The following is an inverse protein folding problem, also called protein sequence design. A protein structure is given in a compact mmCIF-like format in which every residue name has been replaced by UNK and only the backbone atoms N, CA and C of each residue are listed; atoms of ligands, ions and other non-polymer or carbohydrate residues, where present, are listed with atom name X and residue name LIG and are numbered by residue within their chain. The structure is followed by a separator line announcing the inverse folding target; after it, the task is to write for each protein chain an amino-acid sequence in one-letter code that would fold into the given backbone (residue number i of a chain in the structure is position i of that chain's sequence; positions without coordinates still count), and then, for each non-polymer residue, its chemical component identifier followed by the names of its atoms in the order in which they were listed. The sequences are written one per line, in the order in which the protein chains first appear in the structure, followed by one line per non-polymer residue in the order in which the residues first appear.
data_IF_257846362841
#
_entry.id   IF_257846362841
#
_cell.length_a   1.000
_cell.length_b   1.000
_cell.length_c   1.000
_cell.angle_alpha   90.00
_cell.angle_beta   90.00
_cell.angle_gamma   90.00
#
_symmetry.space_group_name_H-M   'P 1'
#
loop_
_entity.id
_entity.type
_entity.pdbx_description
1 polymer ?
#
# COMPACT_ATOMS: atom_id res chain seq x y z
N UNK A 1 -15.07 10.40 -29.51
CA UNK A 1 -17.01 9.81 -29.39
C UNK A 1 -16.91 9.56 -28.38
N UNK A 2 -17.55 10.32 -27.58
CA UNK A 2 -18.05 9.51 -26.06
C UNK A 2 -18.62 8.86 -25.78
N UNK A 3 -18.27 7.80 -24.71
CA UNK A 3 -18.69 6.32 -24.57
C UNK A 3 -20.07 6.70 -23.58
N UNK A 4 -21.46 7.23 -24.21
CA UNK A 4 -22.91 6.96 -23.60
C UNK A 4 -23.10 5.56 -23.45
N UNK A 5 -22.74 4.73 -23.94
CA UNK A 5 -23.17 2.97 -23.53
C UNK A 5 -22.70 2.87 -22.13
N UNK A 6 -21.72 3.29 -21.20
CA UNK A 6 -21.29 2.96 -20.03
C UNK A 6 -22.50 3.80 -19.33
N UNK A 7 -22.75 5.14 -19.62
CA UNK A 7 -24.09 5.78 -19.01
C UNK A 7 -25.55 4.76 -19.16
N UNK A 8 -25.57 4.71 -20.25
CA UNK A 8 -26.94 4.15 -20.32
C UNK A 8 -26.54 2.34 -19.83
N UNK A 9 -25.58 1.88 -19.90
CA UNK A 9 -26.00 0.46 -18.44
C UNK A 9 -25.96 1.03 -17.06
N UNK A 10 -24.84 1.82 -16.62
CA UNK A 10 -25.03 2.16 -15.50
C UNK A 10 -26.55 2.69 -14.83
N UNK A 11 -27.40 3.13 -16.03
CA UNK A 11 -28.96 3.66 -15.43
C UNK A 11 -29.64 2.22 -15.60
N UNK A 12 -29.67 1.51 -16.32
CA UNK A 12 -30.51 0.62 -16.14
C UNK A 12 -29.81 -0.92 -14.70
N UNK A 13 -29.21 -0.39 -15.17
CA UNK A 13 -28.22 -1.39 -13.61
C UNK A 13 -29.00 -0.68 -12.44
N UNK A 14 -28.86 0.73 -12.14
CA UNK A 14 -29.36 1.18 -11.19
C UNK A 14 -30.94 0.78 -10.68
N UNK A 15 -31.91 1.41 -12.07
CA UNK A 15 -33.11 1.22 -12.42
C UNK A 15 -33.66 -0.36 -11.46
N UNK A 16 -32.74 -1.73 -12.69
CA UNK A 16 -32.75 -3.12 -12.15
C UNK A 16 -32.79 -2.98 -10.18
N UNK A 17 -31.64 -2.97 -10.14
CA UNK A 17 -31.34 -2.74 -8.67
C UNK A 17 -32.46 -2.42 -8.04
N UNK A 18 -32.55 -1.41 -7.77
CA UNK A 18 -33.61 -0.35 -7.38
C UNK A 18 -35.09 -1.30 -6.99
N UNK A 19 -35.31 -1.69 -8.66
CA UNK A 19 -36.70 -2.34 -9.08
C UNK A 19 -36.66 -4.01 -7.94
N UNK A 20 -35.39 -4.67 -8.15
CA UNK A 20 -34.88 -5.43 -7.05
C UNK A 20 -34.96 -5.60 -5.48
N UNK A 21 -34.70 -4.47 -4.90
CA UNK A 21 -34.66 -3.92 -3.78
C UNK A 21 -36.09 -3.16 -3.31
N UNK A 22 -36.86 -2.79 -4.22
CA UNK A 22 -38.36 -2.62 -4.01
C UNK A 22 -39.41 -4.04 -3.86
N UNK A 23 -38.65 -4.73 -4.74
CA UNK A 23 -39.74 -6.20 -4.68
C UNK A 23 -39.31 -6.99 -3.42
N UNK A 24 -37.75 -6.56 -2.63
CA UNK A 24 -37.48 -7.51 -1.61
C UNK A 24 -38.63 -7.15 -0.07
N UNK A 25 -38.81 -8.05 0.88
CA UNK A 25 -39.50 -8.11 1.78
C UNK A 25 -39.05 -7.61 2.84
N UNK A 26 -39.44 -6.75 3.41
CA UNK A 26 -39.49 -5.81 4.66
C UNK A 26 -38.00 -6.13 5.27
N UNK A 27 -37.81 -7.38 6.03
CA UNK A 27 -36.90 -8.40 6.49
C UNK A 27 -35.68 -8.64 5.23
N UNK A 28 -35.55 -8.64 4.42
CA UNK A 28 -34.86 -9.25 3.38
C UNK A 28 -33.98 -7.90 2.73
N UNK A 29 -34.58 -6.51 2.84
CA UNK A 29 -34.55 -5.26 2.99
C UNK A 29 -32.68 -5.20 4.47
N UNK A 30 -33.41 -5.02 5.44
CA UNK A 30 -33.03 -4.75 6.43
C UNK A 30 -31.43 -5.74 6.70
N UNK A 31 -31.94 -6.93 6.38
CA UNK A 31 -30.55 -7.71 6.66
C UNK A 31 -29.39 -7.61 5.73
N UNK A 32 -29.90 -7.15 4.28
CA UNK A 32 -29.10 -6.58 2.98
C UNK A 32 -28.28 -5.60 3.52
N UNK A 33 -29.16 -4.37 3.56
CA UNK A 33 -28.61 -3.11 4.32
C UNK A 33 -27.55 -3.23 5.40
N UNK A 34 -27.63 -4.05 6.69
CA UNK A 34 -26.88 -4.21 7.72
C UNK A 34 -25.31 -5.08 7.03
N UNK A 35 -25.58 -6.02 6.03
CA UNK A 35 -24.35 -6.56 5.63
C UNK A 35 -23.95 -5.92 4.99
N UNK A 36 -24.18 -4.66 4.08
CA UNK A 36 -23.82 -3.65 3.04
C UNK A 36 -22.98 -3.10 4.28
N UNK A 37 -23.53 -2.10 5.08
CA UNK A 37 -22.79 -1.21 6.01
C UNK A 37 -21.78 -1.81 6.90
N UNK A 38 -21.91 -2.44 7.17
CA UNK A 38 -21.24 -3.77 7.77
C UNK A 38 -19.64 -3.89 7.05
N UNK A 39 -19.79 -4.26 5.34
CA UNK A 39 -19.18 -4.68 4.74
C UNK A 39 -17.88 -3.26 4.18
N UNK A 40 -18.78 -2.02 4.39
CA UNK A 40 -18.37 -0.73 4.01
C UNK A 40 -17.46 0.16 5.35
N UNK A 41 -17.89 -0.56 6.18
CA UNK A 41 -17.71 0.03 7.76
C UNK A 41 -15.73 -0.38 8.37
N UNK A 42 -16.30 -1.84 7.51
CA UNK A 42 -14.78 -2.68 7.96
C UNK A 42 -13.41 -2.44 7.06
N UNK A 43 -14.52 -2.17 5.67
CA UNK A 43 -13.14 -1.91 4.61
C UNK A 43 -12.64 -0.34 5.08
N UNK A 44 -13.14 0.26 5.47
CA UNK A 44 -12.89 1.87 5.70
C UNK A 44 -11.73 1.74 6.72
N UNK A 45 -12.15 1.19 7.91
CA UNK A 45 -11.48 1.17 8.89
C UNK A 45 -10.46 -0.11 8.58
N UNK A 46 -10.45 -0.38 8.04
CA UNK A 46 -9.03 -1.48 7.35
C UNK A 46 -8.05 -0.57 6.67
N UNK A 47 -8.63 0.14 5.32
CA UNK A 47 -7.92 1.20 4.74
C UNK A 47 -7.38 2.48 5.48
N UNK A 48 -8.05 2.77 6.28
CA UNK A 48 -7.87 3.97 7.82
C UNK A 48 -6.44 3.24 8.09
N UNK A 49 -6.47 2.00 8.80
CA UNK A 49 -5.36 2.20 9.30
C UNK A 49 -4.14 1.46 8.25
N UNK A 50 -4.00 0.76 7.04
CA UNK A 50 -3.06 0.48 5.99
C UNK A 50 -2.68 2.18 5.91
N UNK A 51 -3.36 3.14 5.47
CA UNK A 51 -2.58 4.78 5.19
C UNK A 51 -1.89 4.66 6.27
N UNK A 52 -2.20 4.76 7.67
CA UNK A 52 -1.36 5.01 8.89
C UNK A 52 -0.02 4.62 8.82
N UNK A 53 -0.43 3.39 7.98
CA UNK A 53 1.02 2.63 8.68
C UNK A 53 1.68 2.68 7.15
N UNK A 54 1.15 2.87 6.04
CA UNK A 54 2.01 3.54 4.98
C UNK A 54 2.74 5.23 5.23
N UNK A 55 1.71 5.94 5.87
CA UNK A 55 2.07 6.97 6.38
C UNK A 55 4.01 7.02 7.15
N UNK A 56 3.22 5.94 8.42
CA UNK A 56 4.98 5.55 9.19
C UNK A 56 5.75 5.08 8.46
N UNK A 57 5.62 4.49 7.47
CA UNK A 57 6.26 3.75 6.86
C UNK A 57 7.50 4.75 5.53
N UNK A 58 6.73 5.25 5.10
CA UNK A 58 7.31 6.49 4.16
C UNK A 58 8.18 7.79 5.33
N UNK A 59 7.49 8.09 6.78
CA UNK A 59 8.24 8.98 7.44
C UNK A 59 9.48 7.89 7.71
N UNK A 60 9.24 6.50 8.17
CA UNK A 60 10.94 5.73 8.41
C UNK A 60 11.70 5.98 7.28
N UNK A 61 11.33 5.46 5.96
CA UNK A 61 11.87 5.39 4.87
C UNK A 61 12.91 7.00 4.34
N UNK A 62 12.04 7.94 4.95
CA UNK A 62 12.53 9.28 4.21
C UNK A 62 13.55 9.70 5.39
N UNK A 63 13.39 9.17 6.74
CA UNK A 63 14.15 9.52 7.75
C UNK A 63 15.65 9.22 6.97
N UNK A 64 15.48 7.46 6.62
CA UNK A 64 16.65 6.62 6.64
C UNK A 64 17.80 7.15 5.49
N UNK A 65 16.39 7.70 4.39
CA UNK A 65 17.64 8.29 3.47
C UNK A 65 17.90 9.42 3.85
N UNK A 66 17.51 10.12 4.55
CA UNK A 66 18.20 11.37 5.13
C UNK A 66 19.61 10.99 6.02
N UNK A 67 19.54 10.27 6.60
CA UNK A 67 20.47 9.77 7.31
C UNK A 67 21.87 9.17 6.30
N UNK A 68 21.29 8.48 5.29
CA UNK A 68 22.30 7.91 4.49
C UNK A 68 23.05 9.01 3.75
N UNK A 69 21.76 10.40 3.34
CA UNK A 69 22.30 10.74 2.69
C UNK A 69 23.60 12.48 3.41
N UNK A 70 23.08 12.66 5.04
CA UNK A 70 23.99 13.27 5.36
C UNK A 70 25.58 12.53 5.48
N UNK A 71 24.97 10.98 5.86
CA UNK A 71 27.00 10.01 5.69
C UNK A 71 27.29 10.36 4.63
N UNK A 72 26.78 10.29 3.45
CA UNK A 72 27.24 9.94 1.59
C UNK A 72 27.11 11.18 1.31
N UNK A 73 27.69 12.65 1.42
CA UNK A 73 27.38 13.90 0.64
C UNK A 73 28.03 13.43 -0.84
N UNK A 74 28.73 12.65 -1.52
CA UNK A 74 29.40 12.88 -2.51
C UNK A 74 28.71 11.61 -3.57
N UNK A 75 28.42 11.08 -2.80
CA UNK A 75 27.27 9.79 -3.64
C UNK A 75 26.07 9.78 -4.30
N UNK A 76 24.73 9.54 -4.56
CA UNK A 76 23.28 9.06 -4.99
C UNK A 76 23.02 8.13 -3.73
N UNK A 77 22.15 8.25 -3.16
CA UNK A 77 21.88 7.27 -2.18
C UNK A 77 19.54 6.87 -3.31
N UNK A 78 19.98 5.71 -3.48
CA UNK A 78 19.13 5.13 -3.80
C UNK A 78 18.72 3.80 -3.18
N UNK A 79 17.33 3.69 -2.47
CA UNK A 79 16.92 2.47 -2.00
C UNK A 79 16.14 1.69 -2.60
N UNK A 80 16.83 0.24 -3.30
CA UNK A 80 16.12 -0.84 -3.52
C UNK A 80 15.21 -1.49 -3.42
N UNK A 81 13.79 -1.96 -3.77
CA UNK A 81 12.95 -2.73 -3.48
C UNK A 81 13.20 -4.00 -2.23
N UNK A 82 14.18 -4.40 -2.91
CA UNK A 82 15.14 -5.53 -2.10
C UNK A 82 15.38 -4.73 -0.37
N UNK A 83 15.35 -3.79 -0.06
CA UNK A 83 15.83 -3.29 1.45
C UNK A 83 17.17 -2.50 0.95
N UNK A 84 18.08 -3.07 0.04
CA UNK A 84 19.67 -2.92 0.20
C UNK A 84 19.59 -1.25 -0.29
N UNK A 85 20.78 -0.45 0.09
CA UNK A 85 21.26 0.52 -0.45
C UNK A 85 22.10 1.04 -1.40
N UNK A 86 21.64 1.17 -2.59
CA UNK A 86 22.50 1.52 -3.71
C UNK A 86 23.29 2.84 -3.89
N UNK A 87 24.79 2.88 -3.83
CA UNK A 87 25.46 3.95 -3.58
C UNK A 87 26.20 4.05 -5.06
N UNK A 88 26.16 5.65 -5.54
CA UNK A 88 26.56 6.06 -6.79
C UNK A 88 27.38 6.82 -6.53
N UNK A 89 28.60 7.03 -6.69
CA UNK A 89 29.55 8.12 -7.04
C UNK A 89 29.33 9.17 -7.63
N UNK A 90 29.25 10.47 -7.56
CA UNK A 90 28.71 11.43 -8.20
C UNK A 90 29.75 11.66 -9.39
N UNK A 91 30.95 11.40 -9.09
CA UNK A 91 32.24 12.03 -9.89
C UNK A 91 32.26 10.50 -11.41
N UNK A 92 32.06 9.78 -10.86
CA UNK A 92 32.38 8.66 -11.84
C UNK A 92 31.41 7.23 -12.35
N UNK A 93 30.37 7.98 -11.40
CA UNK A 93 29.12 7.23 -12.02
C UNK A 93 29.29 5.60 -11.23
N UNK A 94 30.30 5.40 -10.72
CA UNK A 94 30.61 3.95 -10.33
C UNK A 94 29.32 3.69 -9.20
N UNK A 95 29.18 1.92 -9.04
CA UNK A 95 28.78 1.63 -7.52
C UNK A 95 29.58 1.95 -6.32
N UNK A 96 29.74 2.62 -5.70
CA UNK A 96 29.89 3.22 -3.95
C UNK A 96 29.58 1.87 -3.25
N UNK A 97 30.64 0.70 -2.91
CA UNK A 97 30.32 0.20 -1.45
C UNK A 97 31.24 0.28 -0.63
N UNK A 98 30.26 0.91 0.36
CA UNK A 98 31.32 1.25 1.72
C UNK A 98 31.39 0.29 2.47
N UNK A 99 33.04 0.24 2.67
CA UNK A 99 33.25 -0.78 3.88
C UNK A 99 32.21 -0.87 5.16
N UNK A 100 31.84 -1.76 5.54
CA UNK A 100 30.95 -1.84 6.47
C UNK A 100 29.28 -1.66 6.27
N UNK A 101 28.59 -1.20 5.33
CA UNK A 101 27.66 -1.74 4.99
C UNK A 101 26.46 -2.92 4.36
N UNK A 102 27.27 -4.23 4.36
CA UNK A 102 26.43 -5.24 4.38
C UNK A 102 25.89 -5.82 5.48
N UNK A 103 26.00 -4.86 6.66
CA UNK A 103 25.45 -6.03 7.66
C UNK A 103 24.11 -4.70 8.17
N UNK A 104 22.91 -5.06 7.81
CA UNK A 104 21.75 -4.66 8.16
C UNK A 104 20.97 -5.86 6.81
N UNK A 105 21.35 -7.33 7.28
CA UNK A 105 20.15 -8.59 6.82
C UNK A 105 19.25 -8.20 8.02
N UNK A 106 18.00 -8.15 8.15
CA UNK A 106 17.22 -8.47 9.04
C UNK A 106 17.23 -9.90 9.30
N UNK A 107 18.06 -10.53 10.72
CA UNK A 107 18.04 -11.28 11.53
C UNK A 107 16.63 -11.71 11.42
N UNK A 108 15.94 -12.71 10.31
CA UNK A 108 14.75 -13.13 10.19
C UNK A 108 15.42 -14.76 9.67
N UNK A 109 16.50 -15.12 10.55
CA UNK A 109 16.99 -16.51 10.46
C UNK A 109 16.30 -16.89 12.19
N UNK A 110 14.93 -17.43 12.19
CA UNK A 110 14.17 -18.12 13.29
C UNK A 110 15.63 -19.18 13.19
N UNK A 111 16.03 -19.70 14.01
CA UNK A 111 16.14 -21.30 14.83
C UNK A 111 15.37 -21.50 15.26
N UNK A 112 14.46 -22.21 14.27
CA UNK A 112 13.73 -23.10 15.06
C UNK A 112 13.98 -24.46 14.68
N UNK A 113 15.65 -25.23 15.13
CA UNK A 113 15.49 -26.22 15.56
C UNK A 113 16.40 -26.33 16.29
N UNK A 114 15.17 -26.78 17.66
CA UNK A 114 15.93 -27.10 19.14
C UNK A 114 14.25 -27.91 19.39
N UNK A 115 13.85 -29.32 18.93
CA UNK A 115 13.14 -29.64 19.86
C UNK A 115 13.37 -30.93 19.74
#
# INVERSE_FOLDING_TARGET
MKPLVPITLAVVVIVDLVMFFTRLGPHRKTVFACTVAGLFAGGWAIAEILRHMNHWRKHRNANETMFMEQRFPFCHVTRLSNGQWFLTEKATGRKFDPPGLRTHRPTSQIDRSAT
#
